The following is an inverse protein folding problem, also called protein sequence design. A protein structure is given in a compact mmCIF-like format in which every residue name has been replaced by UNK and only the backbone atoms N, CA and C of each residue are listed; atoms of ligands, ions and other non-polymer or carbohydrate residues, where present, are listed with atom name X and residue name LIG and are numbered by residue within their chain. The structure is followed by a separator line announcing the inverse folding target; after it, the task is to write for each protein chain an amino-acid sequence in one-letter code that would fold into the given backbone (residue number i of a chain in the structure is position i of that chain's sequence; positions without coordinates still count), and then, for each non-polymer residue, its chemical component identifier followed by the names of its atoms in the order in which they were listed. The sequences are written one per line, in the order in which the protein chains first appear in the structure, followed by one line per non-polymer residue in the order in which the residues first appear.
data_IF_747486783085
#
_entry.id   IF_747486783085
#
_cell.length_a   1.000
_cell.length_b   1.000
_cell.length_c   1.000
_cell.angle_alpha   90.00
_cell.angle_beta   90.00
_cell.angle_gamma   90.00
#
_symmetry.space_group_name_H-M   'P 1'
#
loop_
_entity.id
_entity.type
_entity.pdbx_description
1 polymer ?
#
# COMPACT_ATOMS: atom_id res chain seq x y z
N UNK A 1 7.26 -21.72 22.24
CA UNK A 1 7.01 -22.65 21.43
C UNK A 1 8.83 -22.27 21.19
N UNK A 2 9.45 -23.80 21.45
CA UNK A 2 10.87 -23.27 21.28
C UNK A 2 11.54 -23.55 20.21
N UNK A 3 11.64 -22.56 19.26
CA UNK A 3 12.19 -22.89 18.37
C UNK A 3 13.57 -23.62 18.34
N UNK A 4 14.19 -23.55 16.94
CA UNK A 4 15.68 -24.70 16.29
C UNK A 4 16.34 -23.67 17.82
N UNK A 5 16.81 -22.08 17.92
CA UNK A 5 17.63 -21.90 18.61
C UNK A 5 17.63 -22.18 19.76
N UNK A 6 19.15 -22.14 20.74
CA UNK A 6 18.96 -22.96 21.84
C UNK A 6 19.03 -22.30 22.92
N UNK A 7 17.44 -22.18 23.54
CA UNK A 7 17.58 -20.79 24.75
C UNK A 7 17.26 -21.57 25.81
N UNK A 8 16.81 -23.06 26.09
CA UNK A 8 16.10 -23.61 27.23
C UNK A 8 17.14 -24.14 28.08
N UNK A 9 18.23 -24.64 27.50
CA UNK A 9 19.23 -25.68 28.21
C UNK A 9 18.41 -27.01 28.14
N UNK A 10 17.57 -27.32 26.97
CA UNK A 10 17.05 -28.54 26.74
C UNK A 10 17.67 -29.45 26.05
N UNK A 11 18.93 -30.14 25.62
CA UNK A 11 19.25 -30.86 24.95
C UNK A 11 18.00 -31.37 23.43
N UNK A 12 17.62 -31.56 23.06
CA UNK A 12 16.58 -31.95 21.97
C UNK A 12 16.97 -31.66 20.23
N UNK A 13 17.88 -32.52 20.32
CA UNK A 13 18.29 -32.62 18.80
C UNK A 13 17.19 -33.10 17.94
N UNK A 14 16.62 -33.09 16.82
CA UNK A 14 15.62 -34.38 15.98
C UNK A 14 16.52 -34.99 14.84
N UNK A 15 17.66 -34.26 14.26
CA UNK A 15 18.44 -35.16 13.14
C UNK A 15 19.55 -35.23 13.79
N UNK A 16 19.96 -36.63 13.47
CA UNK A 16 22.10 -36.90 13.08
C UNK A 16 21.81 -37.26 11.79
N UNK A 17 23.17 -36.99 11.95
CA UNK A 17 24.52 -37.36 10.42
C UNK A 17 24.29 -39.03 10.90
N UNK A 18 23.89 -39.61 9.27
CA UNK A 18 24.32 -40.71 9.21
C UNK A 18 26.14 -41.24 8.69
N UNK A 19 26.35 -42.47 8.64
CA UNK A 19 27.67 -42.50 8.22
C UNK A 19 28.17 -42.25 7.03
N UNK A 20 26.76 -42.46 6.32
CA UNK A 20 27.11 -41.67 4.89
C UNK A 20 26.78 -40.61 4.53
N UNK A 21 26.96 -39.91 5.74
CA UNK A 21 26.94 -38.48 5.36
C UNK A 21 25.58 -37.76 5.28
N UNK A 22 24.53 -38.63 5.38
CA UNK A 22 23.05 -37.95 4.87
C UNK A 22 21.84 -37.79 6.62
N UNK A 23 21.38 -36.97 6.16
CA UNK A 23 20.73 -36.44 7.60
C UNK A 23 19.47 -37.31 7.81
N UNK A 24 19.18 -37.70 9.20
CA UNK A 24 18.44 -38.63 9.32
C UNK A 24 17.61 -38.20 10.47
N UNK A 25 15.88 -37.74 10.29
CA UNK A 25 15.29 -37.61 11.20
C UNK A 25 15.19 -38.35 12.36
N UNK A 26 14.89 -38.35 13.88
CA UNK A 26 14.83 -39.16 14.87
C UNK A 26 13.71 -40.04 14.33
N UNK A 27 12.57 -40.20 13.73
CA UNK A 27 11.91 -41.09 13.39
C UNK A 27 11.81 -42.06 12.54
N UNK A 28 13.17 -41.68 11.48
CA UNK A 28 13.16 -42.51 10.92
C UNK A 28 14.42 -43.73 11.39
N UNK A 29 15.04 -43.63 12.84
CA UNK A 29 16.09 -44.20 13.25
C UNK A 29 15.23 -45.38 14.42
N UNK A 30 15.55 -46.72 14.73
CA UNK A 30 15.69 -47.49 15.55
C UNK A 30 15.94 -46.72 17.06
N UNK A 31 15.13 -46.92 17.58
CA UNK A 31 15.85 -46.49 19.46
C UNK A 31 16.70 -47.07 20.00
N UNK A 32 17.55 -45.85 20.66
CA UNK A 32 19.02 -46.40 21.45
C UNK A 32 20.25 -46.17 20.69
N UNK A 33 21.49 -46.90 20.31
CA UNK A 33 22.51 -46.84 20.04
C UNK A 33 22.78 -47.42 18.43
N UNK A 34 21.96 -48.06 18.05
CA UNK A 34 21.94 -48.77 16.88
C UNK A 34 21.50 -48.15 15.42
N UNK A 35 21.18 -46.67 15.61
CA UNK A 35 21.16 -45.46 14.83
C UNK A 35 22.38 -45.56 14.27
N UNK A 36 23.77 -44.84 14.73
CA UNK A 36 24.89 -45.01 14.80
C UNK A 36 24.90 -43.90 14.55
N UNK A 37 23.63 -42.67 14.38
CA UNK A 37 23.99 -41.22 13.75
C UNK A 37 25.19 -40.38 14.84
N UNK A 38 26.01 -39.46 13.88
CA UNK A 38 26.43 -38.32 14.98
C UNK A 38 26.04 -37.18 15.00
N UNK A 39 26.02 -36.24 15.75
CA UNK A 39 25.81 -35.07 16.26
C UNK A 39 26.09 -33.77 14.82
N UNK A 40 25.46 -33.57 13.75
CA UNK A 40 26.07 -32.65 12.89
C UNK A 40 27.15 -31.54 13.48
N UNK A 41 26.94 -31.03 14.72
CA UNK A 41 26.96 -30.03 15.29
C UNK A 41 28.69 -30.17 15.71
N UNK A 42 28.76 -31.41 16.82
CA UNK A 42 29.57 -31.51 17.55
C UNK A 42 30.67 -33.13 17.30
N UNK A 43 29.76 -33.80 16.11
CA UNK A 43 30.56 -35.14 15.71
C UNK A 43 30.77 -36.21 16.64
N UNK A 44 30.06 -35.73 17.77
CA UNK A 44 29.28 -36.74 18.74
C UNK A 44 28.42 -37.78 18.49
N UNK A 45 28.53 -39.17 19.05
CA UNK A 45 27.83 -40.10 18.64
C UNK A 45 26.60 -39.94 19.37
N UNK A 46 25.54 -39.88 18.63
CA UNK A 46 23.90 -40.05 19.29
C UNK A 46 23.50 -41.28 19.74
N UNK A 47 22.40 -41.29 20.83
CA UNK A 47 21.45 -42.11 21.13
C UNK A 47 20.10 -41.72 21.17
N UNK A 48 19.30 -42.20 20.10
CA UNK A 48 17.92 -42.38 19.84
C UNK A 48 16.83 -42.36 20.93
N UNK A 49 16.24 -41.44 21.82
CA UNK A 49 15.50 -41.39 22.53
C UNK A 49 14.30 -41.80 22.17
N UNK A 50 13.29 -42.20 22.15
CA UNK A 50 11.89 -42.99 21.82
C UNK A 50 11.05 -43.33 23.09
N UNK A 51 9.72 -42.37 23.19
CA UNK A 51 9.10 -42.96 24.55
C UNK A 51 7.44 -42.15 24.15
N UNK A 52 7.01 -42.70 25.03
CA UNK A 52 4.94 -41.75 25.07
C UNK A 52 5.39 -40.86 25.70
N UNK A 53 6.36 -40.40 26.83
CA UNK A 53 5.70 -39.50 27.81
C UNK A 53 6.67 -37.96 27.18
N UNK A 54 7.86 -38.23 25.86
CA UNK A 54 8.49 -37.36 26.00
C UNK A 54 9.07 -37.47 24.47
N UNK A 55 8.76 -36.24 24.03
CA UNK A 55 9.27 -36.36 22.12
C UNK A 55 10.39 -36.75 21.59
N UNK A 56 10.40 -37.36 21.31
CA UNK A 56 11.20 -38.43 20.19
C UNK A 56 12.73 -37.00 19.77
N UNK A 57 13.37 -37.64 20.38
CA UNK A 57 14.99 -36.96 20.07
C UNK A 57 16.34 -37.38 20.18
N UNK A 58 16.96 -36.72 19.50
CA UNK A 58 18.54 -37.92 20.18
C UNK A 58 19.43 -36.47 20.89
N UNK A 59 20.24 -37.42 21.98
CA UNK A 59 20.32 -37.17 22.68
C UNK A 59 22.49 -37.44 22.51
N UNK A 60 23.15 -36.74 23.65
CA UNK A 60 24.27 -37.36 23.38
C UNK A 60 24.48 -38.30 23.91
N UNK A 61 25.65 -39.01 23.48
CA UNK A 61 26.00 -40.34 24.04
C UNK A 61 27.13 -40.29 24.62
N UNK A 62 27.08 -40.77 26.18
CA UNK A 62 28.39 -40.94 27.26
C UNK A 62 29.27 -39.03 27.93
N UNK A 63 28.23 -38.33 27.64
CA UNK A 63 27.90 -37.13 28.04
C UNK A 63 27.07 -36.92 29.14
N UNK A 64 27.35 -36.54 30.27
CA UNK A 64 26.19 -36.15 31.38
C UNK A 64 25.62 -35.23 30.85
N UNK A 65 24.38 -35.11 30.96
CA UNK A 65 22.96 -34.50 31.01
C UNK A 65 23.17 -32.72 31.53
N UNK A 66 24.39 -32.29 31.27
CA UNK A 66 24.58 -31.10 31.73
C UNK A 66 25.07 -29.81 30.76
N UNK A 67 25.59 -29.93 29.40
CA UNK A 67 26.20 -29.03 28.41
C UNK A 67 25.17 -29.54 26.89
N UNK A 68 24.40 -28.33 26.80
CA UNK A 68 23.67 -28.44 25.87
C UNK A 68 24.77 -28.32 24.27
N UNK A 69 24.71 -29.01 23.41
CA UNK A 69 25.09 -28.52 22.42
C UNK A 69 24.54 -27.08 21.48
N UNK A 70 25.11 -26.39 21.79
CA UNK A 70 24.50 -24.76 21.71
C UNK A 70 24.29 -25.15 20.01
N UNK A 71 25.26 -25.44 19.35
CA UNK A 71 25.41 -25.72 17.76
C UNK A 71 24.41 -26.37 17.21
N UNK A 72 24.11 -27.96 17.94
CA UNK A 72 23.74 -29.12 17.10
C UNK A 72 22.39 -28.46 16.07
N UNK A 73 21.17 -28.50 17.08
CA UNK A 73 20.18 -28.10 16.25
C UNK A 73 20.40 -27.25 15.15
N UNK A 74 20.76 -26.02 15.65
CA UNK A 74 20.91 -25.29 14.42
C UNK A 74 21.93 -25.71 12.43
N UNK A 75 22.74 -26.55 13.37
CA UNK A 75 23.59 -26.87 11.89
C UNK A 75 23.01 -28.07 11.06
N UNK A 76 21.94 -29.07 12.39
CA UNK A 76 21.84 -29.99 11.58
C UNK A 76 20.38 -29.48 10.57
N UNK A 77 19.65 -28.61 11.18
CA UNK A 77 18.36 -27.96 10.13
C UNK A 77 19.14 -27.34 8.88
N UNK A 78 20.30 -26.63 9.18
CA UNK A 78 20.96 -26.27 8.22
C UNK A 78 21.16 -27.08 7.13
N UNK A 79 22.10 -28.17 7.44
CA UNK A 79 22.14 -29.17 6.47
C UNK A 79 21.28 -30.07 5.79
N UNK A 80 20.22 -30.75 6.82
CA UNK A 80 19.34 -30.91 6.04
C UNK A 80 18.26 -30.04 4.78
N UNK A 81 18.21 -28.56 5.23
CA UNK A 81 17.54 -28.05 4.24
C UNK A 81 18.66 -27.91 2.90
N UNK A 82 19.44 -27.69 2.73
CA UNK A 82 20.84 -28.06 1.86
C UNK A 82 20.54 -29.04 0.97
N UNK A 83 20.18 -30.41 1.81
CA UNK A 83 20.22 -31.77 1.26
C UNK A 83 18.74 -31.87 0.21
N UNK A 84 17.98 -31.12 1.08
CA UNK A 84 16.08 -31.79 0.73
C UNK A 84 16.34 -30.22 -0.36
N UNK A 85 16.75 -29.11 -0.95
CA UNK A 85 17.04 -28.93 -1.94
C UNK A 85 17.73 -29.50 -2.89
N UNK A 86 19.14 -29.74 -2.51
CA UNK A 86 19.69 -30.37 -3.74
C UNK A 86 19.16 -31.62 -4.28
N UNK A 87 18.53 -32.46 -3.30
CA UNK A 87 18.06 -33.77 -3.90
C UNK A 87 16.33 -33.60 -4.60
N UNK A 88 15.69 -32.44 -4.34
CA UNK A 88 14.44 -31.93 -5.05
C UNK A 88 14.55 -31.31 -6.32
N UNK A 89 15.56 -30.69 -6.12
CA UNK A 89 15.66 -29.54 -7.01
C UNK A 89 14.40 -28.62 -7.61
N UNK A 90 13.86 -28.23 -6.27
CA UNK A 90 12.30 -27.66 -6.87
C UNK A 90 12.28 -26.80 -5.22
N UNK A 91 12.03 -25.67 -6.01
CA UNK A 91 12.01 -24.30 -5.04
C UNK A 91 10.62 -23.45 -5.02
N UNK A 92 9.60 -23.15 -4.17
CA UNK A 92 8.80 -21.71 -4.56
C UNK A 92 9.74 -20.53 -4.43
N UNK A 93 9.79 -19.77 -5.45
CA UNK A 93 10.12 -18.32 -5.74
C UNK A 93 9.59 -17.26 -5.09
N UNK A 94 9.44 -16.09 -4.35
CA UNK A 94 8.73 -15.37 -3.84
C UNK A 94 8.70 -14.36 -5.20
N UNK A 95 7.36 -13.60 -5.46
CA UNK A 95 6.60 -12.86 -6.20
C UNK A 95 8.28 -11.71 -6.36
N UNK A 96 8.08 -11.30 -7.48
CA UNK A 96 9.26 -10.10 -7.68
C UNK A 96 8.54 -9.11 -7.99
N UNK A 97 8.22 -7.86 -7.21
CA UNK A 97 7.17 -6.89 -7.26
C UNK A 97 7.84 -5.74 -6.92
N UNK A 98 8.05 -4.25 -7.32
CA UNK A 98 8.01 -3.31 -7.06
C UNK A 98 6.60 -2.38 -6.70
N UNK A 99 6.39 -1.80 -6.15
CA UNK A 99 5.35 -1.03 -5.66
C UNK A 99 4.34 -1.33 -4.90
N UNK A 100 3.18 -0.22 -4.82
CA UNK A 100 2.38 -1.00 -4.40
C UNK A 100 0.49 -0.50 -4.97
N UNK A 101 -0.66 -0.84 -5.18
CA UNK A 101 -1.54 -0.66 -5.86
C UNK A 101 -1.49 -0.68 -7.37
N UNK A 102 -2.46 -0.25 -8.14
CA UNK A 102 -2.59 -0.52 -9.77
C UNK A 102 -1.64 0.24 -10.66
N UNK A 103 -0.48 0.68 -9.73
CA UNK A 103 0.69 1.12 -10.59
C UNK A 103 1.73 -0.08 -10.45
N UNK A 104 1.60 -0.87 -9.38
CA UNK A 104 3.17 -2.00 -9.09
C UNK A 104 3.57 -2.58 -10.40
N UNK A 105 4.85 -2.83 -10.35
CA UNK A 105 5.63 -3.56 -11.37
C UNK A 105 5.71 -5.27 -10.62
N UNK A 106 5.12 -6.11 -12.10
CA UNK A 106 5.54 -7.50 -11.53
C UNK A 106 6.21 -7.86 -12.54
N UNK A 107 7.99 -8.13 -11.86
CA UNK A 107 8.20 -8.97 -12.68
C UNK A 107 8.29 -10.42 -12.75
N UNK A 108 8.05 -11.07 -11.69
CA UNK A 108 7.91 -12.46 -11.28
C UNK A 108 6.62 -12.67 -10.85
N UNK A 109 5.39 -13.50 -11.20
CA UNK A 109 4.00 -13.45 -9.85
C UNK A 109 4.95 -14.36 -8.93
N UNK A 110 5.90 -15.58 -8.36
CA UNK A 110 5.70 -15.78 -7.43
C UNK A 110 5.45 -17.42 -8.52
N UNK A 111 5.94 -18.30 -7.14
CA UNK A 111 5.77 -19.95 -7.48
C UNK A 111 6.95 -20.66 -7.53
N UNK A 112 6.30 -22.29 -7.50
CA UNK A 112 6.96 -23.67 -7.65
C UNK A 112 7.75 -23.56 -9.04
N UNK A 113 9.46 -23.28 -8.91
CA UNK A 113 10.45 -23.98 -9.87
C UNK A 113 11.46 -24.77 -9.74
N UNK A 114 11.46 -25.70 -11.08
CA UNK A 114 12.69 -26.34 -10.64
C UNK A 114 14.05 -26.26 -11.78
N UNK A 115 14.97 -26.78 -11.11
CA UNK A 115 16.13 -26.87 -10.65
C UNK A 115 16.71 -27.61 -12.07
N UNK A 116 18.26 -28.23 -12.48
CA UNK A 116 18.42 -28.98 -13.56
C UNK A 116 19.92 -29.43 -12.46
N UNK A 117 20.54 -28.17 -11.46
CA UNK A 117 21.52 -28.89 -10.83
C UNK A 117 21.23 -28.39 -9.02
N UNK A 118 21.93 -28.49 -8.44
CA UNK A 118 22.25 -27.77 -7.49
C UNK A 118 23.93 -28.25 -6.67
N UNK A 119 24.32 -26.90 -6.73
CA UNK A 119 25.93 -27.05 -5.59
C UNK A 119 26.04 -26.84 -4.26
N UNK A 120 25.88 -27.47 -3.08
CA UNK A 120 26.35 -27.29 -2.03
C UNK A 120 27.92 -26.74 -1.69
N UNK A 121 27.65 -25.74 -0.68
CA UNK A 121 28.55 -24.69 0.34
C UNK A 121 30.34 -25.09 -1.31
N UNK A 122 29.47 -24.45 -2.29
CA UNK A 122 30.25 -23.91 -3.54
C UNK A 122 30.70 -22.99 -3.63
N UNK A 123 32.42 -22.59 -3.37
CA UNK A 123 32.95 -21.22 -3.71
C UNK A 123 32.32 -20.20 -4.67
N UNK A 124 31.89 -18.97 -4.50
CA UNK A 124 31.40 -18.28 -5.73
C UNK A 124 32.32 -16.99 -5.22
N UNK A 125 33.72 -16.55 -5.90
CA UNK A 125 34.16 -15.38 -5.60
C UNK A 125 34.75 -15.49 -4.35
N UNK A 126 34.39 -14.59 -3.72
CA UNK A 126 34.54 -14.26 -2.27
C UNK A 126 33.31 -14.64 -1.61
N UNK A 127 32.09 -15.28 -1.88
CA UNK A 127 31.23 -15.78 -0.62
C UNK A 127 31.14 -17.31 -0.90
N UNK A 128 30.76 -18.28 -0.13
CA UNK A 128 30.06 -19.23 -0.25
C UNK A 128 28.58 -19.15 0.15
N UNK A 129 27.84 -19.13 -0.72
CA UNK A 129 26.62 -19.49 -0.64
C UNK A 129 25.93 -20.86 0.29
N UNK A 130 24.90 -20.93 0.68
CA UNK A 130 24.04 -22.57 1.27
C UNK A 130 24.33 -23.53 0.39
N UNK A 131 23.66 -23.24 -1.19
CA UNK A 131 23.17 -23.62 -2.56
C UNK A 131 23.29 -22.64 -3.54
N UNK A 132 23.71 -23.22 -4.40
CA UNK A 132 23.87 -22.41 -6.06
C UNK A 132 22.87 -23.89 -6.82
N UNK A 133 21.60 -23.18 -6.90
CA UNK A 133 20.42 -24.12 -7.90
C UNK A 133 20.73 -23.69 -9.16
N UNK A 134 20.51 -24.30 -10.24
CA UNK A 134 21.00 -24.25 -11.60
C UNK A 134 19.88 -24.01 -12.42
N UNK A 135 19.92 -23.35 -13.53
CA UNK A 135 18.33 -23.69 -14.48
C UNK A 135 18.89 -23.00 -16.12
N UNK A 136 19.43 -24.25 -16.98
CA UNK A 136 19.82 -23.93 -18.08
C UNK A 136 21.14 -22.98 -17.52
N UNK A 137 22.09 -21.90 -18.15
CA UNK A 137 22.84 -21.32 -18.24
C UNK A 137 23.00 -20.02 -16.89
N UNK A 138 21.66 -20.67 -15.89
CA UNK A 138 21.15 -19.36 -14.68
C UNK A 138 21.62 -19.78 -13.57
N UNK A 139 22.13 -18.82 -12.55
CA UNK A 139 22.32 -19.30 -11.12
C UNK A 139 21.62 -18.73 -10.16
N UNK A 140 20.67 -19.32 -9.34
CA UNK A 140 20.54 -18.42 -8.35
C UNK A 140 20.88 -19.08 -7.00
N UNK A 141 20.99 -18.02 -6.37
CA UNK A 141 21.61 -18.37 -4.77
C UNK A 141 20.84 -18.64 -3.95
N UNK A 142 20.75 -19.90 -3.25
CA UNK A 142 19.83 -19.46 -1.92
C UNK A 142 20.51 -19.76 -0.17
N UNK A 143 19.84 -18.75 0.42
CA UNK A 143 20.57 -18.83 1.79
C UNK A 143 19.24 -19.36 2.57
N UNK A 144 19.88 -20.03 3.90
CA UNK A 144 18.88 -20.56 4.98
C UNK A 144 19.36 -19.78 5.85
N UNK A 145 18.48 -19.51 6.78
CA UNK A 145 18.27 -18.40 8.12
C UNK A 145 17.76 -19.13 9.31
N UNK A 146 18.38 -19.68 9.86
CA UNK A 146 18.43 -20.95 11.21
C UNK A 146 18.03 -19.95 12.26
N UNK A 147 19.27 -18.78 12.63
CA UNK A 147 19.76 -18.12 13.74
C UNK A 147 20.21 -16.65 13.43
N UNK A 148 21.20 -17.01 11.82
CA UNK A 148 21.14 -15.59 11.58
C UNK A 148 21.06 -15.35 10.19
N UNK A 149 20.56 -13.58 9.87
CA UNK A 149 20.46 -13.28 8.59
C UNK A 149 21.67 -13.53 7.94
N UNK A 150 21.42 -13.39 6.38
CA UNK A 150 22.53 -13.12 5.76
C UNK A 150 23.08 -11.83 6.12
N UNK A 151 24.25 -11.54 6.19
CA UNK A 151 24.93 -10.02 7.08
C UNK A 151 24.93 -9.15 5.33
N UNK A 152 25.15 -7.50 5.50
CA UNK A 152 24.51 -6.58 4.46
C UNK A 152 26.44 -7.00 4.02
N UNK A 153 27.14 -7.68 4.37
CA UNK A 153 28.85 -7.94 3.63
C UNK A 153 28.48 -8.47 2.08
N UNK A 154 27.88 -9.93 2.80
CA UNK A 154 27.48 -10.96 1.54
C UNK A 154 26.89 -10.17 0.59
N UNK A 155 25.53 -9.86 1.41
CA UNK A 155 24.32 -9.31 0.45
C UNK A 155 25.02 -8.33 -0.78
N UNK A 156 26.55 -7.33 -0.28
CA UNK A 156 27.08 -6.59 -1.30
C UNK A 156 27.67 -7.10 -2.17
N UNK A 157 28.14 -8.23 -2.15
CA UNK A 157 28.64 -9.09 -2.58
C UNK A 157 28.00 -9.47 -3.84
N UNK A 158 26.81 -10.14 -3.51
CA UNK A 158 26.11 -10.68 -4.18
C UNK A 158 25.32 -9.90 -5.17
N UNK A 159 25.19 -8.78 -4.37
CA UNK A 159 24.76 -7.36 -5.59
C UNK A 159 25.81 -6.85 -6.20
N UNK A 160 27.35 -6.61 -6.17
CA UNK A 160 28.48 -6.65 -6.78
C UNK A 160 28.39 -7.62 -7.85
N UNK A 161 27.70 -9.39 -7.82
CA UNK A 161 28.45 -10.17 -8.73
C UNK A 161 26.72 -10.34 -10.03
N UNK A 162 26.15 -9.40 -9.82
CA UNK A 162 24.73 -9.30 -10.07
C UNK A 162 24.22 -10.83 -10.63
N UNK A 163 24.19 -11.77 -9.39
CA UNK A 163 23.59 -13.05 -9.33
C UNK A 163 22.40 -12.77 -8.52
N UNK A 164 20.91 -13.36 -8.88
CA UNK A 164 19.66 -13.44 -8.74
C UNK A 164 19.84 -14.21 -6.85
N UNK A 165 19.26 -13.60 -5.75
CA UNK A 165 19.84 -14.46 -4.50
C UNK A 165 18.68 -14.26 -3.66
N UNK A 166 17.85 -15.53 -2.87
CA UNK A 166 17.04 -15.30 -2.20
C UNK A 166 17.46 -15.69 -0.54
N UNK A 167 16.68 -15.74 0.40
CA UNK A 167 16.93 -15.81 1.70
C UNK A 167 15.64 -16.67 2.35
N UNK A 168 15.87 -17.86 2.77
CA UNK A 168 14.86 -18.81 2.78
C UNK A 168 14.80 -18.72 4.83
N UNK A 169 13.60 -18.37 5.30
CA UNK A 169 13.44 -18.31 6.99
C UNK A 169 13.03 -19.44 7.73
N UNK A 170 13.97 -19.98 8.32
CA UNK A 170 13.57 -21.33 8.86
C UNK A 170 13.73 -20.91 10.45
N UNK A 171 14.23 -19.90 10.55
CA UNK A 171 14.52 -19.28 12.20
C UNK A 171 12.99 -19.51 13.20
N UNK A 172 11.65 -19.29 12.62
CA UNK A 172 10.42 -19.60 13.02
C UNK A 172 9.78 -20.97 12.91
N UNK A 173 10.09 -21.88 12.56
CA UNK A 173 10.24 -23.18 13.11
C UNK A 173 10.38 -23.96 14.11
N UNK A 174 9.01 -24.82 14.67
CA UNK A 174 9.12 -25.25 16.02
C UNK A 174 10.69 -26.65 15.19
N UNK A 175 11.16 -26.96 17.23
CA UNK A 175 12.18 -27.86 16.86
C UNK A 175 11.33 -29.55 16.74
N UNK A 176 10.15 -29.26 16.99
CA UNK A 176 9.17 -30.62 16.87
C UNK A 176 8.72 -31.26 16.00
N UNK A 177 8.70 -30.35 14.86
CA UNK A 177 7.99 -30.19 13.49
C UNK A 177 8.52 -31.70 12.95
N UNK A 178 7.18 -32.37 12.11
CA UNK A 178 7.55 -33.81 11.67
C UNK A 178 8.74 -33.66 10.53
N UNK A 179 9.15 -34.57 9.90
CA UNK A 179 10.05 -34.49 8.94
C UNK A 179 9.76 -33.88 7.69
N UNK A 180 8.25 -34.35 6.84
CA UNK A 180 7.72 -33.82 6.22
C UNK A 180 7.27 -32.28 5.86
N UNK A 181 6.76 -32.01 7.21
CA UNK A 181 6.50 -30.62 7.22
C UNK A 181 7.27 -29.74 7.27
N UNK A 182 8.94 -30.13 7.97
CA UNK A 182 10.02 -29.39 7.88
C UNK A 182 10.28 -29.41 6.01
N UNK A 183 10.36 -30.30 5.36
CA UNK A 183 10.36 -30.48 4.13
C UNK A 183 9.84 -29.52 3.27
N UNK A 184 8.16 -29.95 3.60
CA UNK A 184 7.22 -28.84 2.60
C UNK A 184 7.91 -27.31 3.58
N UNK A 185 8.04 -26.92 4.34
CA UNK A 185 8.49 -25.80 4.71
C UNK A 185 9.94 -25.14 4.22
N UNK A 186 10.91 -26.04 3.61
CA UNK A 186 12.03 -25.58 2.98
C UNK A 186 11.45 -25.31 1.79
N UNK A 187 11.08 -26.25 0.96
CA UNK A 187 10.75 -26.26 -0.65
C UNK A 187 9.99 -25.07 -0.89
N UNK A 188 8.57 -24.64 0.23
CA UNK A 188 7.21 -23.77 -0.12
C UNK A 188 6.88 -22.98 0.86
N UNK A 189 6.29 -23.56 2.10
CA UNK A 189 5.70 -22.80 3.01
C UNK A 189 6.91 -21.55 3.86
N UNK A 190 7.76 -21.60 4.23
CA UNK A 190 8.56 -20.89 5.00
C UNK A 190 8.31 -19.43 4.05
N UNK A 191 8.79 -18.49 4.82
CA UNK A 191 8.98 -17.28 4.54
C UNK A 191 10.38 -16.37 4.27
N UNK A 192 10.13 -16.07 2.69
CA UNK A 192 10.79 -16.37 1.50
C UNK A 192 11.04 -14.92 1.10
N UNK A 193 12.45 -14.09 1.11
CA UNK A 193 12.86 -12.64 -0.12
C UNK A 193 13.77 -12.95 -0.70
N UNK A 194 13.66 -11.74 -1.36
CA UNK A 194 14.97 -11.55 -2.37
C UNK A 194 15.58 -11.03 -1.89
N UNK A 195 17.13 -11.67 -1.89
CA UNK A 195 18.07 -10.76 -1.35
C UNK A 195 18.95 -9.72 -2.47
N UNK A 196 18.89 -10.30 -3.76
CA UNK A 196 19.03 -9.49 -5.19
C UNK A 196 18.48 -10.17 -6.33
N UNK A 197 17.76 -9.42 -6.90
CA UNK A 197 17.62 -9.94 -8.11
C UNK A 197 18.05 -8.73 -9.32
N UNK A 198 18.61 -9.51 -10.21
CA UNK A 198 19.09 -8.03 -11.46
C UNK A 198 18.13 -7.46 -12.26
N UNK A 199 16.51 -8.08 -12.26
CA UNK A 199 15.29 -7.74 -12.52
C UNK A 199 14.87 -6.46 -11.88
N UNK A 200 15.37 -6.43 -10.55
CA UNK A 200 15.44 -4.77 -10.05
C UNK A 200 15.36 -3.79 -10.46
N UNK A 201 16.66 -3.55 -10.37
CA UNK A 201 17.26 -2.45 -11.44
C UNK A 201 16.75 -1.80 -12.81
N UNK A 202 16.77 -2.81 -13.38
CA UNK A 202 15.57 -2.70 -14.47
C UNK A 202 14.47 -2.08 -14.47
N UNK A 203 13.62 -2.88 -13.24
CA UNK A 203 12.24 -2.38 -13.28
C UNK A 203 11.97 -0.99 -12.39
N UNK A 204 12.99 -0.75 -11.90
CA UNK A 204 12.98 0.49 -11.05
C UNK A 204 13.92 1.87 -11.91
N UNK A 205 14.12 1.38 -12.89
CA UNK A 205 13.98 2.37 -14.09
C UNK A 205 13.25 2.71 -14.91
N UNK A 206 12.33 1.17 -14.91
CA UNK A 206 10.92 1.57 -15.76
C UNK A 206 10.21 2.02 -15.62
N UNK A 207 9.92 1.55 -14.11
CA UNK A 207 8.90 2.74 -13.02
C UNK A 207 9.31 4.40 -12.70
N UNK A 208 10.34 4.57 -13.03
CA UNK A 208 10.66 5.98 -12.65
C UNK A 208 10.63 7.26 -13.90
N UNK A 209 10.85 6.19 -15.26
CA UNK A 209 10.13 6.25 -16.82
C UNK A 209 9.01 6.83 -16.74
N UNK A 210 8.20 5.44 -16.31
CA UNK A 210 6.46 5.58 -16.51
C UNK A 210 6.29 6.78 -15.50
N UNK A 211 6.71 7.08 -14.09
CA UNK A 211 6.60 8.15 -13.59
C UNK A 211 6.67 9.48 -14.17
N UNK A 212 7.81 9.60 -14.59
CA UNK A 212 8.26 10.96 -15.18
C UNK A 212 7.31 11.17 -16.41
N UNK A 213 6.94 10.14 -17.44
CA UNK A 213 6.15 10.06 -18.70
C UNK A 213 4.85 10.94 -17.90
N UNK A 214 3.81 9.88 -16.93
CA UNK A 214 2.89 10.48 -16.40
C UNK A 214 2.43 11.67 -15.61
N UNK A 215 3.63 11.91 -15.14
CA UNK A 215 4.09 13.77 -14.76
C UNK A 215 4.15 14.53 -15.63
N UNK A 216 4.72 14.37 -17.13
CA UNK A 216 4.61 14.93 -18.23
C UNK A 216 3.48 15.28 -18.53
N UNK A 217 2.90 14.36 -19.18
CA UNK A 217 1.07 14.35 -19.39
C UNK A 217 0.09 15.09 -18.93
N UNK A 218 0.51 14.89 -17.38
CA UNK A 218 -0.39 15.80 -16.40
C UNK A 218 -0.41 17.20 -16.63
N UNK A 219 1.37 17.62 -16.45
CA UNK A 219 1.63 18.89 -16.27
C UNK A 219 0.94 19.79 -17.56
N UNK A 220 1.70 19.15 -18.76
CA UNK A 220 0.57 19.57 -20.09
C UNK A 220 -0.59 19.92 -20.01
N UNK A 221 -1.33 19.07 -19.81
CA UNK A 221 -2.56 18.93 -19.63
C UNK A 221 -3.24 19.83 -18.80
N UNK A 222 -2.61 20.09 -17.50
CA UNK A 222 -3.09 21.30 -16.09
C UNK A 222 -2.26 22.74 -17.06
N UNK A 223 -1.00 22.90 -17.43
CA UNK A 223 -0.78 24.48 -18.29
C UNK A 223 -1.81 24.62 -19.39
N UNK A 224 -2.80 23.86 -20.61
CA UNK A 224 -4.13 23.73 -21.07
C UNK A 224 -5.35 24.57 -20.07
N UNK A 225 -5.41 23.04 -19.13
CA UNK A 225 -6.45 23.22 -18.28
C UNK A 225 -6.65 24.70 -17.83
N UNK A 226 -5.38 25.51 -16.79
CA UNK A 226 -5.34 26.30 -16.36
C UNK A 226 -5.12 28.12 -16.88
N UNK A 227 -4.27 27.53 -18.48
CA UNK A 227 -4.62 28.84 -19.53
C UNK A 227 -6.36 28.96 -19.99
N UNK A 228 -7.15 27.87 -20.22
CA UNK A 228 -8.50 27.94 -20.20
C UNK A 228 -9.49 28.51 -19.33
N UNK A 229 -9.14 28.03 -17.86
CA UNK A 229 -9.47 28.67 -16.69
C UNK A 229 -9.50 29.67 -16.60
N UNK A 230 -8.21 30.05 -16.67
CA UNK A 230 -7.85 31.88 -16.57
C UNK A 230 -9.02 32.65 -17.39
N UNK A 231 -8.93 32.30 -18.77
CA UNK A 231 -9.18 32.78 -19.53
C UNK A 231 -11.37 32.61 -19.31
N UNK A 232 -11.94 31.72 -18.73
CA UNK A 232 -12.96 31.47 -18.36
C UNK A 232 -13.41 32.64 -16.93
N UNK A 233 -12.72 32.98 -16.08
CA UNK A 233 -12.50 33.75 -15.07
C UNK A 233 -12.33 35.01 -15.50
N UNK A 234 -11.75 35.33 -16.31
CA UNK A 234 -11.73 36.66 -17.02
C UNK A 234 -13.41 36.91 -17.86
N UNK A 235 -13.79 35.91 -18.70
CA UNK A 235 -14.83 35.91 -19.05
C UNK A 235 -15.76 36.23 -18.14
N UNK A 236 -16.57 35.58 -17.19
CA UNK A 236 -17.23 36.10 -16.54
C UNK A 236 -17.21 36.98 -15.41
N UNK A 237 -15.94 37.34 -15.52
CA UNK A 237 -16.22 38.76 -14.94
C UNK A 237 -16.50 40.14 -15.52
N UNK A 238 -16.32 39.75 -16.74
CA UNK A 238 -16.91 41.01 -17.87
C UNK A 238 -17.95 40.81 -18.21
N UNK A 239 -18.54 40.08 -17.98
CA UNK A 239 -20.25 39.69 -18.00
C UNK A 239 -21.12 40.41 -17.34
N UNK A 240 -22.27 40.82 -17.55
CA UNK A 240 -23.36 41.66 -17.60
C UNK A 240 -24.05 40.53 -16.42
N UNK A 241 -24.65 41.19 -14.90
CA UNK A 241 -25.74 40.03 -15.27
C UNK A 241 -27.38 39.84 -15.93
N UNK A 242 -27.38 38.59 -16.05
CA UNK A 242 -28.41 38.25 -17.22
C UNK A 242 -29.91 37.32 -16.53
N UNK A 243 -29.81 37.34 -15.15
CA UNK A 243 -30.29 36.39 -14.69
C UNK A 243 -31.64 36.91 -13.80
N UNK A 244 -32.85 37.28 -13.97
CA UNK A 244 -33.76 37.73 -13.23
C UNK A 244 -34.00 37.88 -11.47
N UNK A 245 -33.03 36.03 -11.34
CA UNK A 245 -33.22 35.91 -10.05
C UNK A 245 -32.43 36.96 -8.83
N UNK A 246 -31.21 37.70 -9.61
CA UNK A 246 -31.16 39.07 -8.90
C UNK A 246 -31.84 40.12 -8.57
N UNK A 247 -32.54 40.16 -9.58
CA UNK A 247 -33.58 41.36 -9.05
C UNK A 247 -34.32 41.05 -8.05
N UNK A 248 -35.04 39.89 -7.64
CA UNK A 248 -35.61 39.35 -6.45
C UNK A 248 -34.58 39.04 -5.39
N UNK A 249 -33.51 39.30 -5.78
CA UNK A 249 -32.44 38.97 -4.46
C UNK A 249 -32.16 40.38 -4.02
N UNK A 250 -32.01 41.99 -4.93
CA UNK A 250 -31.87 42.71 -4.80
C UNK A 250 -33.18 43.59 -4.12
N UNK A 251 -34.31 43.47 -4.79
CA UNK A 251 -35.63 43.56 -4.18
C UNK A 251 -35.95 43.25 -2.42
N UNK A 252 -35.49 42.84 -2.02
CA UNK A 252 -34.87 41.64 -0.79
C UNK A 252 -33.53 42.68 0.26
N UNK A 253 -33.01 43.15 -0.14
CA UNK A 253 -32.32 43.85 0.43
C UNK A 253 -30.92 43.18 0.43
N UNK A 254 -30.80 41.92 -0.44
CA UNK A 254 -29.64 40.48 -0.15
C UNK A 254 -28.84 41.01 -1.29
N UNK A 255 -28.62 42.80 -1.97
CA UNK A 255 -27.59 42.58 -2.75
C UNK A 255 -25.96 42.32 -2.88
N UNK A 256 -26.30 42.19 -1.28
CA UNK A 256 -24.03 41.92 -1.03
C UNK A 256 -24.37 40.81 -0.91
N UNK A 257 -25.02 39.74 -0.80
CA UNK A 257 -25.11 38.21 -0.69
C UNK A 257 -24.47 37.95 -1.80
N UNK A 258 -24.29 38.57 -3.21
CA UNK A 258 -24.49 37.58 -4.26
C UNK A 258 -23.27 38.77 -5.09
N UNK A 259 -22.71 37.75 -6.20
CA UNK A 259 -21.29 38.84 -6.64
C UNK A 259 -20.20 38.16 -5.78
N UNK A 260 -20.40 37.64 -4.72
CA UNK A 260 -18.99 37.48 -4.01
C UNK A 260 -18.36 36.48 -5.28
N UNK A 261 -16.66 36.84 -5.01
CA UNK A 261 -15.78 35.86 -5.86
C UNK A 261 -15.14 35.03 -4.86
N UNK A 262 -14.68 33.64 -5.63
CA UNK A 262 -14.45 32.36 -4.99
C UNK A 262 -13.68 31.87 -5.56
N UNK A 263 -12.69 30.88 -5.09
CA UNK A 263 -12.29 29.64 -6.20
C UNK A 263 -12.95 29.20 -7.16
N UNK A 264 -12.89 29.14 -8.21
CA UNK A 264 -13.70 28.18 -8.73
C UNK A 264 -14.72 29.12 -9.92
N UNK A 265 -14.89 30.08 -9.45
CA UNK A 265 -15.55 30.95 -10.73
C UNK A 265 -15.46 30.90 -11.96
N UNK A 266 -14.57 30.38 -12.42
CA UNK A 266 -14.45 30.36 -13.83
C UNK A 266 -15.12 28.40 -14.28
N UNK A 267 -15.26 27.97 -13.57
CA UNK A 267 -16.40 26.75 -13.50
C UNK A 267 -17.67 26.87 -14.40
N UNK A 268 -18.04 28.18 -14.21
CA UNK A 268 -19.46 28.74 -14.57
C UNK A 268 -19.60 29.20 -15.76
N UNK A 269 -20.73 29.26 -16.63
CA UNK A 269 -20.77 30.26 -18.20
C UNK A 269 -21.06 31.50 -17.80
N UNK A 270 -21.95 31.72 -16.31
CA UNK A 270 -22.37 33.09 -16.29
C UNK A 270 -21.53 33.93 -15.04
N UNK A 271 -21.81 34.94 -14.84
CA UNK A 271 -21.60 35.40 -13.55
C UNK A 271 -21.15 35.14 -11.82
N UNK A 272 -20.66 34.87 -11.22
CA UNK A 272 -20.71 34.95 -9.83
C UNK A 272 -22.19 35.57 -9.25
N UNK A 273 -22.57 36.51 -9.61
CA UNK A 273 -23.87 37.29 -9.37
C UNK A 273 -24.82 36.12 -9.98
N UNK A 274 -25.13 36.05 -10.84
CA UNK A 274 -26.23 35.22 -11.44
C UNK A 274 -26.42 33.82 -10.75
N UNK A 275 -25.25 32.87 -10.69
CA UNK A 275 -25.83 31.68 -10.17
C UNK A 275 -25.86 31.56 -8.33
N UNK A 276 -24.85 32.30 -7.89
CA UNK A 276 -25.31 32.84 -6.56
C UNK A 276 -26.44 33.32 -6.31
N UNK A 277 -27.64 34.33 -7.17
CA UNK A 277 -28.30 34.65 -7.03
C UNK A 277 -29.78 33.63 -7.22
N UNK A 278 -29.92 32.69 -7.97
CA UNK A 278 -30.74 31.52 -8.22
C UNK A 278 -30.87 30.79 -6.96
N UNK A 279 -29.04 30.45 -6.27
CA UNK A 279 -29.47 29.99 -5.10
C UNK A 279 -30.20 30.39 -4.14
N UNK A 280 -29.94 31.53 -3.74
CA UNK A 280 -30.18 32.13 -2.60
C UNK A 280 -31.66 32.69 -3.07
N UNK A 281 -32.03 33.04 -3.72
CA UNK A 281 -33.61 33.36 -4.50
C UNK A 281 -34.26 31.66 -3.84
N UNK A 282 -34.09 30.94 -4.41
CA UNK A 282 -34.94 29.53 -4.49
C UNK A 282 -34.93 29.15 -2.83
N UNK A 283 -33.88 29.60 -1.76
CA UNK A 283 -33.77 29.29 -0.45
C UNK A 283 -35.02 30.39 0.22
N UNK A 284 -35.39 31.63 -0.12
CA UNK A 284 -35.82 33.08 0.04
C UNK A 284 -37.35 32.47 -0.29
N UNK A 285 -36.97 32.23 -1.59
CA UNK A 285 -38.63 31.67 -1.56
C UNK A 285 -39.39 30.96 -1.07
N UNK A 286 -38.35 29.57 -0.95
CA UNK A 286 -38.99 28.70 0.04
C UNK A 286 -39.32 28.87 1.67
N UNK A 287 -38.54 29.67 2.31
CA UNK A 287 -38.35 30.73 3.60
C UNK A 287 -39.81 31.40 3.25
N UNK A 288 -40.10 32.07 2.13
CA UNK A 288 -41.41 32.74 2.16
C UNK A 288 -42.66 31.73 2.58
N UNK A 289 -42.20 31.08 1.13
CA UNK A 289 -43.72 29.73 1.41
C UNK A 289 -43.91 28.44 2.82
N UNK A 290 -42.79 29.06 3.94
CA UNK A 290 -43.18 28.31 4.87
C UNK A 290 -42.59 27.12 4.80
N UNK A 291 -41.47 26.29 3.54
CA UNK A 291 -40.96 25.56 3.62
C UNK A 291 -39.24 25.80 4.48
N UNK A 292 -38.78 24.30 4.54
CA UNK A 292 -37.32 24.21 4.93
C UNK A 292 -36.18 25.15 4.05
N UNK A 293 -35.48 26.25 4.11
CA UNK A 293 -34.34 26.89 3.33
C UNK A 293 -33.68 26.22 3.12
N UNK A 294 -33.47 24.98 2.52
CA UNK A 294 -31.94 24.22 2.88
C UNK A 294 -31.10 24.04 1.32
N UNK A 295 -29.89 24.66 1.31
CA UNK A 295 -28.94 24.76 0.55
C UNK A 295 -28.24 23.67 0.99
N UNK A 296 -28.11 22.99 -0.23
CA UNK A 296 -27.08 21.68 -0.33
C UNK A 296 -26.02 21.85 -1.65
N UNK A 297 -24.52 21.78 -1.72
CA UNK A 297 -23.76 21.62 -2.58
C UNK A 297 -24.39 20.88 -4.23
N UNK A 298 -24.94 19.56 -4.06
CA UNK A 298 -25.54 19.16 -4.60
C UNK A 298 -26.86 19.02 -5.33
N UNK A 299 -27.49 19.68 -4.23
CA UNK A 299 -28.65 20.89 -4.90
C UNK A 299 -28.89 21.87 -5.36
N UNK A 300 -27.61 22.78 -5.53
CA UNK A 300 -27.18 24.14 -6.42
C UNK A 300 -26.67 23.47 -7.42
N UNK A 301 -25.60 22.76 -7.75
CA UNK A 301 -24.59 22.54 -8.82
C UNK A 301 -26.00 21.71 -9.85
N UNK A 302 -26.88 20.99 -9.04
CA UNK A 302 -28.11 19.95 -10.06
C UNK A 302 -28.92 21.28 -10.59
N UNK A 303 -29.09 22.91 -10.04
CA UNK A 303 -29.69 23.30 -10.85
C UNK A 303 -29.02 24.42 -11.96
N UNK A 304 -27.79 24.46 -11.45
CA UNK A 304 -27.25 25.13 -12.73
C UNK A 304 -26.31 24.10 -13.37
N UNK A 305 -26.71 23.56 -13.67
CA UNK A 305 -26.56 21.89 -14.39
C UNK A 305 -27.42 22.12 -15.43
N UNK A 306 -28.48 22.24 -14.93
CA UNK A 306 -30.17 22.16 -15.51
C UNK A 306 -30.51 23.34 -16.38
N UNK A 307 -29.74 24.26 -15.67
CA UNK A 307 -29.55 25.71 -16.30
C UNK A 307 -28.65 25.85 -17.74
N UNK A 308 -27.81 24.66 -18.05
CA UNK A 308 -26.18 24.61 -19.05
C UNK A 308 -25.16 25.64 -18.23
N UNK A 309 -25.27 26.14 -17.14
CA UNK A 309 -24.33 27.11 -16.69
C UNK A 309 -22.91 26.31 -16.27
N UNK A 310 -22.78 25.60 -16.40
CA UNK A 310 -21.73 24.78 -16.21
C UNK A 310 -20.67 24.29 -17.04
N UNK A 311 -19.27 24.45 -17.01
CA UNK A 311 -18.42 24.23 -18.17
C UNK A 311 -17.51 22.81 -17.96
N UNK A 312 -18.30 21.85 -18.59
CA UNK A 312 -17.92 20.57 -18.94
C UNK A 312 -16.26 20.32 -18.41
N UNK A 313 -15.19 21.11 -19.10
CA UNK A 313 -14.02 21.24 -19.30
C UNK A 313 -13.56 20.96 -17.87
N UNK A 314 -14.17 21.87 -16.89
CA UNK A 314 -13.94 21.66 -15.38
C UNK A 314 -14.37 20.83 -14.07
N UNK A 315 -16.01 20.42 -14.42
CA UNK A 315 -16.84 19.37 -13.65
C UNK A 315 -16.45 17.95 -13.54
N UNK A 316 -15.17 17.57 -14.67
CA UNK A 316 -14.95 16.05 -14.68
C UNK A 316 -13.60 15.71 -14.56
N UNK A 317 -12.76 16.90 -13.90
CA UNK A 317 -11.53 16.65 -13.15
C UNK A 317 -11.19 15.98 -12.31
N UNK A 318 -9.69 15.45 -12.30
CA UNK A 318 -9.60 14.41 -11.52
C UNK A 318 -8.89 15.56 -10.25
N UNK A 319 -8.77 14.67 -9.11
CA UNK A 319 -8.06 15.61 -7.71
C UNK A 319 -6.78 15.81 -8.19
N UNK A 320 -5.88 15.02 -9.20
CA UNK A 320 -4.64 15.68 -9.58
C UNK A 320 -4.63 16.63 -10.56
N UNK A 321 -5.36 16.79 -11.49
CA UNK A 321 -5.72 17.86 -12.14
C UNK A 321 -5.83 18.99 -11.57
N UNK A 322 -6.76 19.15 -10.80
CA UNK A 322 -7.06 20.32 -10.19
C UNK A 322 -6.22 20.88 -8.76
N UNK A 323 -5.32 20.18 -8.52
CA UNK A 323 -4.00 20.28 -7.91
C UNK A 323 -3.06 20.85 -8.58
N UNK A 324 -2.82 20.09 -9.62
CA UNK A 324 -1.76 20.48 -10.63
C UNK A 324 -2.37 22.43 -11.40
N UNK A 325 -3.45 22.30 -11.30
CA UNK A 325 -3.80 23.76 -11.66
C UNK A 325 -3.47 24.94 -10.57
N UNK A 326 -4.11 24.16 -9.41
CA UNK A 326 -3.93 25.13 -8.32
C UNK A 326 -2.23 25.26 -7.79
N UNK A 327 -1.43 24.44 -8.75
CA UNK A 327 -0.10 24.62 -7.80
C UNK A 327 0.68 25.70 -8.01
N UNK A 328 0.40 26.34 -9.02
CA UNK A 328 1.02 28.49 -8.86
C UNK A 328 0.14 29.03 -8.79
N UNK A 329 -0.91 29.02 -7.85
CA UNK A 329 -1.63 29.99 -6.99
C UNK A 329 -3.12 30.15 -8.07
N UNK A 330 -3.48 29.55 -8.74
CA UNK A 330 -4.44 29.94 -9.72
C UNK A 330 -5.46 29.66 -8.58
N UNK A 331 -6.90 30.50 -8.57
CA UNK A 331 -7.98 30.16 -7.52
C UNK A 331 -8.91 29.05 -7.97
N UNK A 332 -8.53 27.63 -8.19
CA UNK A 332 -9.58 26.98 -9.15
C UNK A 332 -9.68 26.33 -7.85
N UNK A 333 -11.08 26.09 -8.36
CA UNK A 333 -11.72 24.83 -7.06
C UNK A 333 -12.60 24.15 -8.09
N UNK A 334 -13.07 22.87 -7.61
CA UNK A 334 -14.04 22.22 -8.30
C UNK A 334 -15.77 22.93 -8.12
N UNK A 335 -16.72 22.71 -8.99
CA UNK A 335 -17.86 23.88 -9.12
C UNK A 335 -18.62 23.41 -7.54
N UNK A 336 -18.79 21.95 -7.04
CA UNK A 336 -19.77 22.32 -5.24
C UNK A 336 -18.56 23.16 -4.36
N UNK A 337 -17.38 22.91 -4.61
CA UNK A 337 -16.35 23.88 -3.32
C UNK A 337 -16.25 25.47 -3.54
N UNK A 338 -16.76 25.79 -4.97
CA UNK A 338 -17.39 27.00 -5.04
C UNK A 338 -18.63 27.77 -4.47
N UNK A 339 -19.35 26.45 -5.22
CA UNK A 339 -20.75 26.77 -4.18
C UNK A 339 -20.51 26.62 -2.29
N UNK A 340 -19.50 26.09 -2.07
CA UNK A 340 -19.18 25.70 -0.79
C UNK A 340 -18.88 26.80 0.13
N UNK A 341 -17.74 27.50 -0.82
CA UNK A 341 -16.89 28.23 -0.38
C UNK A 341 -17.83 30.08 -0.43
N UNK A 342 -18.93 29.94 -1.46
CA UNK A 342 -19.33 30.97 -1.18
C UNK A 342 -20.13 30.91 -0.35
N UNK A 343 -21.10 29.78 -0.06
CA UNK A 343 -22.28 29.76 1.30
C UNK A 343 -21.45 29.73 2.61
N UNK A 344 -20.34 29.57 2.87
CA UNK A 344 -19.48 29.89 3.57
C UNK A 344 -19.02 31.08 4.06
N UNK A 345 -18.81 31.79 3.20
CA UNK A 345 -18.73 33.17 2.93
C UNK A 345 -19.79 33.80 3.87
N UNK A 346 -20.85 33.29 3.02
CA UNK A 346 -22.49 34.23 3.55
C UNK A 346 -23.07 33.27 4.80
N UNK A 347 -21.95 32.47 5.91
CA UNK A 347 -22.47 31.97 7.04
C UNK A 347 -21.43 33.64 8.15
N UNK A 348 -20.00 33.96 7.45
CA UNK A 348 -19.78 34.27 8.21
C UNK A 348 -20.60 36.06 8.28
N UNK A 349 -20.99 36.25 7.10
CA UNK A 349 -22.16 37.25 7.15
C UNK A 349 -23.58 37.47 7.80
N UNK A 350 -23.35 36.08 8.85
CA UNK A 350 -24.89 36.04 9.28
C UNK A 350 -25.91 35.57 8.54
N UNK A 351 -26.07 35.53 7.47
CA UNK A 351 -27.09 35.09 6.29
C UNK A 351 -27.78 33.26 5.76
N UNK A 352 -26.12 32.89 6.24
CA UNK A 352 -26.54 31.20 6.31
C UNK A 352 -26.45 30.78 7.68
N UNK A 353 -26.76 29.48 8.02
CA UNK A 353 -25.79 28.89 9.29
C UNK A 353 -25.88 28.04 8.74
N UNK A 354 -24.94 27.25 9.23
CA UNK A 354 -24.25 25.40 8.52
C UNK A 354 -25.63 24.73 9.24
N UNK A 355 -25.89 23.71 8.65
CA UNK A 355 -26.87 22.99 9.13
C UNK A 355 -26.29 20.73 8.63
N UNK A 356 -25.30 20.36 10.09
CA UNK A 356 -24.66 19.61 9.83
C UNK A 356 -23.58 19.56 9.32
N UNK A 357 -22.96 18.06 7.98
CA UNK A 357 -21.77 18.48 7.54
C UNK A 357 -21.25 19.30 6.40
N UNK A 358 -20.08 19.55 6.32
CA UNK A 358 -19.72 20.99 5.49
C UNK A 358 -20.38 21.69 4.35
N UNK A 359 -21.17 20.91 3.39
CA UNK A 359 -22.13 20.86 2.22
C UNK A 359 -23.63 21.29 2.60
N UNK A 360 -24.14 21.76 3.70
CA UNK A 360 -25.19 22.11 3.92
C UNK A 360 -25.48 23.39 5.02
N UNK A 361 -26.09 24.32 4.43
CA UNK A 361 -26.67 25.58 5.28
C UNK A 361 -28.01 25.82 4.73
N UNK A 362 -29.01 26.29 6.20
CA UNK A 362 -29.89 27.45 6.41
C UNK A 362 -30.30 28.81 6.19
N UNK A 363 -31.62 29.28 5.33
CA UNK A 363 -31.21 30.44 5.32
C UNK A 363 -31.54 31.25 7.12
N UNK A 364 -31.02 32.40 7.82
CA UNK A 364 -31.18 32.57 8.83
C UNK A 364 -32.42 33.30 9.39
N UNK A 365 -33.05 32.86 10.24
CA UNK A 365 -34.44 33.86 10.65
C UNK A 365 -34.58 34.83 10.37
N UNK A 366 -33.51 35.75 11.21
CA UNK A 366 -33.83 37.02 10.85
C UNK A 366 -33.36 37.95 9.91
N UNK A 367 -32.99 37.03 8.56
CA UNK A 367 -32.65 37.67 7.39
C UNK A 367 -33.94 37.03 6.54
N UNK A 368 -34.59 36.07 7.03
CA UNK A 368 -36.15 35.55 6.62
C UNK A 368 -36.98 37.07 7.01
N UNK A 369 -36.85 36.79 8.04
CA UNK A 369 -38.03 38.32 8.81
C UNK A 369 -38.16 39.72 7.95
N UNK A 370 -36.66 40.09 7.75
CA UNK A 370 -36.86 41.34 7.21
C UNK A 370 -37.70 41.67 5.66
N UNK A 371 -37.31 40.65 5.21
CA UNK A 371 -38.01 39.88 3.78
C UNK A 371 -40.02 40.31 3.90
N UNK A 372 -40.22 39.02 4.75
CA UNK A 372 -41.64 39.37 5.19
C UNK A 372 -42.32 40.42 5.64
N UNK A 373 -41.72 40.92 6.60
CA UNK A 373 -42.71 42.31 7.34
C UNK A 373 -42.29 43.52 6.50
N UNK A 374 -41.51 43.59 5.13
CA UNK A 374 -41.50 44.56 4.39
C UNK A 374 -42.66 44.38 3.00
N UNK A 375 -42.99 43.26 2.56
CA UNK A 375 -43.79 42.59 1.47
C UNK A 375 -45.33 43.18 2.09
N UNK A 376 -45.62 42.77 3.41
CA UNK A 376 -47.23 43.67 4.07
C UNK A 376 -47.24 44.73 4.13
N UNK A 377 -45.99 45.83 3.64
CA UNK A 377 -45.96 47.27 3.95
C UNK A 377 -46.06 47.85 2.84
N UNK A 378 -45.75 46.96 1.56
CA UNK A 378 -46.55 47.47 -0.11
C UNK A 378 -47.69 47.12 -0.30
N UNK A 379 -48.51 47.13 0.54
CA UNK A 379 -50.05 46.05 -0.12
C UNK A 379 -50.74 46.96 0.79
N UNK A 380 -50.46 48.23 1.03
CA UNK A 380 -51.83 49.18 1.63
C UNK A 380 -51.33 50.57 1.05
#
# INVERSE_FOLDING_TARGET
MTGFACRDGRESLVFGERTDGTMAHISEVSSGLECNCLCPGCGTRLVARKGDKNDHHFGHYGVEDGRPCQTGPETALHRFAKEVLARRLELELPPLVIGEGPGKWIGYPGGIYGFDAAFLESRLGEIIPDVIVRKGERHLLVEFQVTHTCDEAKIARIVAMDIAAIEIDLSGLPRDTARADLEKAILTTAPRKWLHNPKLRAAQVELERRGRERDQVLDRAATSLRKAYLAACAEVRSMRTSCLAYDRIAARHLAHAVGIEVPGIGCFTVPPRDWQAVILADAVDLAASGGKPLITTAGALRKIRQRGWLRRRFSGLTDAEAAAIRADGTPFDHPANAVAAWATTLSRLGILLPAGAGDRWILWQQTAGTTRGRQAAKRF
#
